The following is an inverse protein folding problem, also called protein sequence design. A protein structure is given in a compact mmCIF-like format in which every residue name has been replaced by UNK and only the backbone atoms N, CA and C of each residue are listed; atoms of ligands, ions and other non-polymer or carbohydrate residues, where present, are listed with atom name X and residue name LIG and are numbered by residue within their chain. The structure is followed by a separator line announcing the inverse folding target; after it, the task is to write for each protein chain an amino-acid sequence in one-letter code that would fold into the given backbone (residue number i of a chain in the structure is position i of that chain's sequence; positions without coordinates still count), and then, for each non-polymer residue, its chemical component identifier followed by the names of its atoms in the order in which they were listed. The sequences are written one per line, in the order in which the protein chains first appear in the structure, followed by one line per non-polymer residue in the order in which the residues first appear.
data_IF_733621005769
#
_entry.id   IF_733621005769
#
_cell.length_a   1.000
_cell.length_b   1.000
_cell.length_c   1.000
_cell.angle_alpha   90.00
_cell.angle_beta   90.00
_cell.angle_gamma   90.00
#
_symmetry.space_group_name_H-M   'P 1'
#
loop_
_entity.id
_entity.type
_entity.pdbx_description
1 polymer ?
#
# COMPACT_ATOMS: atom_id res chain seq x y z
N UNK A 1 -18.36 -7.11 -9.03
CA UNK A 1 -17.23 -7.05 -7.95
C UNK A 1 -16.02 -7.43 -8.39
N UNK A 2 -14.91 -6.73 -7.98
CA UNK A 2 -13.30 -6.77 -8.59
C UNK A 2 -12.67 -6.46 -7.53
N UNK A 3 -11.86 -7.60 -6.90
CA UNK A 3 -10.82 -7.38 -5.71
C UNK A 3 -9.94 -6.43 -5.93
N UNK A 4 -9.23 -5.12 -5.41
CA UNK A 4 -7.98 -4.28 -5.04
C UNK A 4 -7.17 -4.37 -3.95
N UNK A 5 -6.24 -4.15 -4.08
CA UNK A 5 -5.32 -3.97 -2.83
C UNK A 5 -5.14 -2.69 -2.63
N UNK A 6 -5.33 -1.88 -3.00
CA UNK A 6 -5.59 -0.71 -2.88
C UNK A 6 -4.05 0.19 -1.94
N UNK A 7 -3.87 0.37 -1.12
CA UNK A 7 -2.73 0.92 0.30
C UNK A 7 -1.68 0.17 0.57
N UNK A 8 -1.88 -1.28 0.07
CA UNK A 8 -1.13 -2.34 0.81
C UNK A 8 0.25 -2.17 0.37
N UNK A 9 1.05 -1.52 1.60
CA UNK A 9 2.91 -1.78 1.74
C UNK A 9 3.52 -2.75 0.95
N UNK A 10 4.48 -2.72 0.60
CA UNK A 10 5.40 -3.56 -0.23
C UNK A 10 5.86 -5.02 1.26
N UNK A 11 5.93 -4.45 2.36
CA UNK A 11 6.23 -5.13 3.55
C UNK A 11 4.92 -6.43 3.68
N UNK A 12 3.82 -5.85 3.88
CA UNK A 12 2.60 -6.32 3.73
C UNK A 12 2.71 -7.56 2.21
N UNK A 13 2.86 -7.19 1.30
CA UNK A 13 3.04 -7.86 -0.27
C UNK A 13 4.17 -8.81 -0.12
N UNK A 14 5.56 -8.67 0.52
CA UNK A 14 6.37 -9.49 1.03
C UNK A 14 5.98 -10.80 1.82
N UNK A 15 5.41 -10.24 3.08
CA UNK A 15 4.83 -11.15 4.17
C UNK A 15 3.29 -11.92 3.41
N UNK A 16 2.32 -11.34 3.16
CA UNK A 16 0.85 -12.41 2.83
C UNK A 16 0.81 -12.39 1.48
N UNK A 17 1.29 -11.70 0.75
CA UNK A 17 1.04 -11.79 -0.66
C UNK A 17 0.69 -10.26 -1.58
N UNK A 18 -0.19 -10.08 -2.52
CA UNK A 18 -0.71 -9.08 -3.30
C UNK A 18 -1.78 -9.57 -3.31
N UNK A 19 -2.43 -9.59 -4.90
CA UNK A 19 -4.03 -9.63 -5.04
C UNK A 19 -4.57 -11.41 -4.69
N UNK A 20 -3.39 -12.26 -4.86
CA UNK A 20 -3.69 -13.52 -4.53
C UNK A 20 -3.93 -14.17 -2.76
N UNK A 21 -3.09 -13.02 -2.32
CA UNK A 21 -4.26 -12.95 -0.66
C UNK A 21 -5.38 -12.94 -0.62
N UNK A 22 -5.93 -11.82 -1.53
CA UNK A 22 -7.64 -11.49 -1.43
C UNK A 22 -8.10 -12.35 -1.93
N UNK A 23 -7.96 -13.01 -3.00
CA UNK A 23 -8.48 -14.47 -2.99
C UNK A 23 -8.15 -15.60 -2.54
N UNK A 24 -7.20 -15.90 -2.08
CA UNK A 24 -7.32 -16.71 -0.95
C UNK A 24 -7.72 -16.64 0.46
N UNK A 25 -8.39 -15.22 0.87
CA UNK A 25 -8.99 -15.10 2.07
C UNK A 25 -10.23 -15.06 1.54
N UNK A 26 -10.51 -14.47 0.49
CA UNK A 26 -12.14 -14.93 0.11
C UNK A 26 -12.90 -16.76 -0.12
N UNK A 27 -11.88 -17.28 -0.53
CA UNK A 27 -12.19 -18.86 -0.55
C UNK A 27 -12.25 -18.94 0.93
N UNK A 28 -11.57 -18.83 1.51
CA UNK A 28 -11.43 -19.20 3.37
C UNK A 28 -12.63 -19.07 4.03
N UNK A 29 -13.26 -17.59 3.33
CA UNK A 29 -14.49 -17.06 3.96
C UNK A 29 -15.93 -17.59 2.93
N UNK A 30 -15.61 -19.05 2.34
CA UNK A 30 -16.22 -19.73 1.76
C UNK A 30 -16.99 -19.03 0.42
N UNK A 31 -16.35 -17.91 -0.50
CA UNK A 31 -16.64 -17.57 -1.52
C UNK A 31 -15.93 -18.52 -2.61
N UNK A 32 -16.77 -19.32 -3.62
CA UNK A 32 -16.61 -20.24 -4.37
C UNK A 32 -14.98 -20.17 -5.25
N UNK A 33 -13.92 -21.03 -5.69
CA UNK A 33 -12.76 -20.22 -5.97
C UNK A 33 -12.64 -19.86 -7.25
N UNK A 34 -13.55 -20.24 -8.32
CA UNK A 34 -13.85 -19.63 -9.56
C UNK A 34 -14.53 -18.55 -9.97
N UNK A 35 -15.25 -17.85 -8.80
CA UNK A 35 -15.60 -16.80 -8.78
C UNK A 35 -14.61 -15.84 -8.13
N UNK A 36 -13.90 -16.30 -7.15
CA UNK A 36 -12.35 -15.42 -6.32
C UNK A 36 -11.88 -15.07 -7.42
N UNK A 37 -11.66 -16.32 -8.02
CA UNK A 37 -10.08 -15.76 -9.58
C UNK A 37 -10.69 -15.05 -11.08
N UNK A 38 -11.94 -15.33 -11.15
CA UNK A 38 -12.96 -13.99 -11.80
C UNK A 38 -12.67 -12.90 -11.16
N UNK A 39 -13.19 -12.70 -9.91
CA UNK A 39 -12.70 -11.27 -9.33
C UNK A 39 -11.35 -10.50 -9.21
N UNK A 40 -10.50 -11.35 -9.52
CA UNK A 40 -9.28 -11.12 -9.51
C UNK A 40 -8.53 -11.12 -10.68
N UNK A 41 -9.09 -11.05 -11.82
CA UNK A 41 -8.57 -11.57 -13.20
C UNK A 41 -9.87 -11.01 -14.16
N UNK A 42 -10.41 -11.73 -15.03
CA UNK A 42 -11.55 -11.32 -15.99
C UNK A 42 -12.97 -10.10 -15.97
N UNK A 43 -13.03 -9.69 -14.39
CA UNK A 43 -13.80 -8.77 -13.86
C UNK A 43 -13.10 -7.52 -13.78
N UNK A 44 -12.47 -7.48 -13.57
CA UNK A 44 -11.70 -5.93 -13.41
C UNK A 44 -11.12 -5.74 -14.73
N UNK A 45 -10.59 -6.34 -15.42
CA UNK A 45 -10.35 -6.72 -16.97
C UNK A 45 -11.37 -5.94 -18.10
N UNK A 46 -12.56 -6.54 -17.53
CA UNK A 46 -13.88 -5.74 -18.44
C UNK A 46 -14.01 -4.70 -17.75
N UNK A 47 -14.26 -4.12 -16.50
CA UNK A 47 -14.55 -3.01 -15.89
C UNK A 47 -13.58 -2.01 -16.44
N UNK A 48 -12.01 -2.11 -16.98
CA UNK A 48 -11.55 -0.98 -17.07
C UNK A 48 -11.20 -1.47 -18.87
N UNK A 49 -11.83 -1.88 -19.27
CA UNK A 49 -11.81 -2.49 -20.74
C UNK A 49 -10.29 -2.82 -21.30
N UNK A 50 -10.21 -3.65 -20.65
CA UNK A 50 -8.68 -4.27 -20.94
C UNK A 50 -9.03 -5.81 -21.66
N UNK A 51 -9.48 -5.75 -22.87
CA UNK A 51 -10.15 -6.72 -23.19
C UNK A 51 -9.39 -7.91 -23.74
N UNK A 52 -8.08 -7.59 -23.73
CA UNK A 52 -6.88 -8.69 -24.50
C UNK A 52 -6.57 -8.87 -22.91
N UNK A 53 -6.84 -8.80 -21.92
CA UNK A 53 -5.94 -9.54 -20.08
C UNK A 53 -7.59 -10.01 -19.79
N UNK A 54 -7.14 -10.89 -18.79
CA UNK A 54 -8.15 -11.21 -17.43
C UNK A 54 -8.78 -12.41 -17.77
N UNK A 55 -7.95 -13.40 -18.88
CA UNK A 55 -8.06 -14.71 -19.36
C UNK A 55 -7.48 -15.42 -20.22
N UNK A 56 -7.42 -16.95 -19.98
CA UNK A 56 -6.45 -17.35 -20.87
C UNK A 56 -7.55 -17.99 -22.22
N UNK A 57 -7.37 -17.29 -23.59
CA UNK A 57 -7.96 -17.68 -24.65
C UNK A 57 -7.33 -17.11 -25.54
N UNK A 58 -8.02 -17.59 -26.72
CA UNK A 58 -7.35 -17.43 -28.16
C UNK A 58 -7.17 -16.00 -28.70
N UNK A 59 -6.61 -15.19 -29.03
CA UNK A 59 -6.10 -13.69 -28.96
C UNK A 59 -5.83 -12.66 -28.09
N UNK A 60 -6.15 -13.24 -26.65
CA UNK A 60 -5.41 -12.80 -25.55
C UNK A 60 -4.16 -12.87 -25.40
N UNK A 61 -3.75 -11.89 -24.25
CA UNK A 61 -2.44 -11.46 -23.84
C UNK A 61 -2.25 -12.86 -22.91
N UNK A 62 -1.01 -13.11 -22.97
CA UNK A 62 -0.70 -14.58 -22.15
C UNK A 62 0.00 -13.92 -21.20
N UNK A 63 -0.90 -13.86 -20.16
CA UNK A 63 -0.26 -13.40 -18.85
C UNK A 63 -1.05 -14.26 -17.66
N UNK A 64 -0.15 -15.18 -17.13
CA UNK A 64 -1.10 -15.89 -16.03
C UNK A 64 -0.16 -16.68 -15.16
N UNK A 65 -0.62 -16.95 -14.02
CA UNK A 65 -0.14 -17.41 -12.94
C UNK A 65 -0.27 -19.10 -12.81
N UNK A 66 0.98 -20.14 -11.92
CA UNK A 66 0.37 -21.49 -11.92
C UNK A 66 0.68 -21.23 -10.70
N UNK A 67 -0.34 -21.91 -10.10
CA UNK A 67 -0.63 -22.31 -8.57
C UNK A 67 -0.56 -23.32 -8.16
N UNK A 68 -0.09 -23.74 -7.18
CA UNK A 68 0.21 -25.52 -6.70
C UNK A 68 -1.29 -25.97 -6.36
N UNK A 69 -2.07 -25.75 -6.14
CA UNK A 69 -3.37 -25.80 -6.07
C UNK A 69 -4.50 -24.87 -6.05
N UNK A 70 -5.60 -25.67 -5.67
CA UNK A 70 -6.96 -24.42 -5.84
C UNK A 70 -7.14 -23.86 -4.48
N UNK A 71 -6.75 -24.75 -3.28
CA UNK A 71 -6.99 -24.60 -1.72
C UNK A 71 -6.03 -24.17 -1.58
N UNK A 72 -4.58 -23.96 -1.19
CA UNK A 72 -3.27 -23.23 -0.41
C UNK A 72 -3.38 -21.68 -1.69
N UNK A 73 -4.06 -22.16 -2.88
CA UNK A 73 -3.80 -20.32 -3.89
C UNK A 73 -1.75 -20.37 -3.97
N UNK A 74 -0.92 -21.22 -3.48
CA UNK A 74 0.74 -20.70 -3.76
C UNK A 74 0.55 -20.54 -5.22
N UNK A 75 1.60 -19.22 -5.72
CA UNK A 75 1.79 -18.63 -6.57
C UNK A 75 3.39 -19.48 -6.74
N UNK A 76 3.23 -20.82 -8.17
CA UNK A 76 4.42 -21.65 -8.25
C UNK A 76 5.48 -20.45 -9.11
N UNK A 77 4.56 -19.63 -10.60
CA UNK A 77 5.18 -19.37 -11.55
C UNK A 77 4.48 -18.28 -12.24
N UNK A 78 4.62 -17.27 -12.68
CA UNK A 78 4.35 -15.79 -13.60
C UNK A 78 4.82 -16.04 -14.82
N UNK A 79 3.68 -15.61 -15.33
CA UNK A 79 4.11 -15.10 -16.93
C UNK A 79 3.43 -14.04 -17.63
N UNK A 80 4.10 -13.79 -17.94
CA UNK A 80 4.05 -11.78 -18.91
C UNK A 80 4.15 -11.73 -20.09
N UNK A 81 3.13 -11.89 -21.01
CA UNK A 81 3.63 -11.37 -22.21
C UNK A 81 4.28 -13.18 -22.97
N UNK A 82 3.64 -14.21 -22.48
CA UNK A 82 3.96 -15.57 -22.31
C UNK A 82 5.60 -15.92 -22.20
N UNK A 83 6.61 -15.03 -21.48
CA UNK A 83 7.49 -15.00 -20.77
C UNK A 83 7.25 -15.29 -19.59
N UNK A 84 7.95 -16.06 -19.13
CA UNK A 84 8.17 -16.42 -17.54
C UNK A 84 8.75 -15.37 -16.74
N UNK A 85 8.63 -14.85 -16.14
CA UNK A 85 8.93 -13.93 -14.98
C UNK A 85 10.04 -14.90 -13.72
N UNK A 86 11.03 -14.75 -14.43
CA UNK A 86 12.23 -15.11 -12.91
C UNK A 86 12.18 -14.61 -11.84
N UNK A 87 12.29 -15.12 -10.59
CA UNK A 87 12.34 -14.11 -9.16
C UNK A 87 13.66 -13.38 -9.43
N UNK A 88 14.50 -13.95 -9.07
CA UNK A 88 15.61 -13.06 -8.94
C UNK A 88 16.42 -12.45 -10.05
N UNK A 89 15.63 -12.30 -11.20
CA UNK A 89 16.06 -11.44 -12.09
C UNK A 89 15.88 -10.02 -12.04
N UNK A 90 17.02 -9.41 -12.13
CA UNK A 90 17.26 -8.15 -11.90
C UNK A 90 16.56 -7.10 -12.64
N UNK A 91 15.66 -6.53 -12.67
CA UNK A 91 14.78 -6.02 -13.73
C UNK A 91 15.63 -4.36 -14.33
N UNK A 92 15.95 -4.22 -15.46
CA UNK A 92 16.57 -3.26 -15.59
C UNK A 92 15.63 -1.49 -15.48
N UNK A 93 15.67 -1.14 -14.46
CA UNK A 93 14.93 0.33 -14.16
C UNK A 93 15.31 0.55 -15.34
N UNK A 94 14.18 1.49 -16.43
CA UNK A 94 14.59 2.70 -16.95
C UNK A 94 14.60 4.05 -15.74
N UNK A 95 15.87 4.97 -16.44
CA UNK A 95 16.29 6.09 -15.37
C UNK A 95 14.96 6.71 -15.51
N UNK A 96 14.53 7.51 -14.00
CA UNK A 96 13.62 8.92 -14.39
C UNK A 96 13.58 9.54 -15.58
N UNK A 97 12.42 9.81 -16.22
CA UNK A 97 12.69 11.10 -17.38
C UNK A 97 13.27 12.30 -16.31
N UNK A 98 13.49 13.01 -16.73
CA UNK A 98 14.22 14.39 -16.65
C UNK A 98 13.07 15.18 -16.11
N UNK A 99 11.93 15.23 -16.62
CA UNK A 99 10.55 16.11 -16.45
C UNK A 99 10.10 15.73 -14.74
N UNK A 100 9.95 14.10 -14.17
CA UNK A 100 9.32 13.91 -13.36
C UNK A 100 10.37 14.19 -12.16
N UNK A 101 11.65 14.65 -12.16
CA UNK A 101 12.62 15.05 -11.26
C UNK A 101 12.34 16.74 -10.86
N UNK A 102 12.46 16.79 -9.73
CA UNK A 102 12.68 18.41 -9.12
C UNK A 102 11.36 18.92 -9.10
N UNK A 103 10.00 18.17 -9.26
CA UNK A 103 8.21 18.20 -9.08
C UNK A 103 8.08 18.66 -7.89
N UNK A 104 8.46 18.90 -6.90
CA UNK A 104 8.68 19.09 -5.06
C UNK A 104 9.52 20.46 -4.79
N UNK A 105 8.50 21.83 -5.15
CA UNK A 105 9.40 23.21 -4.50
C UNK A 105 8.92 23.53 -3.43
N UNK A 106 9.79 23.57 -2.49
CA UNK A 106 9.10 23.85 -0.99
C UNK A 106 10.21 25.02 -0.66
N UNK A 107 9.41 25.99 -0.62
CA UNK A 107 10.30 27.46 -0.40
C UNK A 107 10.04 28.14 1.55
N UNK A 108 11.11 28.44 1.39
CA UNK A 108 10.86 28.65 2.99
C UNK A 108 10.55 28.03 4.31
N UNK A 109 10.67 27.00 3.90
CA UNK A 109 10.71 25.59 4.74
C UNK A 109 11.69 25.63 5.96
N UNK A 110 11.76 25.38 6.84
CA UNK A 110 13.02 25.49 8.23
C UNK A 110 12.01 24.30 9.06
N UNK A 111 13.29 24.14 10.06
CA UNK A 111 13.11 23.07 10.92
C UNK A 111 12.34 23.74 12.52
N UNK A 112 12.56 25.05 12.46
CA UNK A 112 11.48 25.44 13.40
C UNK A 112 10.28 25.66 13.36
N UNK A 113 10.19 26.06 11.94
CA UNK A 113 8.52 25.34 11.64
C UNK A 113 7.98 24.12 12.17
N UNK A 114 8.58 23.18 12.42
CA UNK A 114 8.38 21.99 12.74
C UNK A 114 8.23 22.01 14.37
N UNK A 115 8.45 22.80 15.21
CA UNK A 115 8.28 23.19 16.72
C UNK A 115 6.39 23.41 16.79
N UNK A 116 6.21 21.79 17.64
CA UNK A 116 4.98 21.91 18.33
C UNK A 116 4.70 22.49 19.45
N UNK A 117 4.24 23.87 19.80
CA UNK A 117 4.10 23.92 21.40
C UNK A 117 3.01 22.94 21.93
N UNK A 118 3.40 22.95 23.13
CA UNK A 118 2.68 21.76 23.83
C UNK A 118 1.43 22.60 24.29
N UNK A 119 0.05 21.94 24.36
CA UNK A 119 -1.33 22.69 24.33
C UNK A 119 -1.18 22.91 26.00
N UNK A 120 -0.71 22.27 26.85
CA UNK A 120 -0.85 21.83 28.27
C UNK A 120 -0.71 20.64 28.90
N UNK A 121 -1.46 19.53 29.33
CA UNK A 121 -1.08 18.52 30.16
C UNK A 121 -1.47 17.41 28.98
N UNK A 122 -2.77 18.04 28.11
CA UNK A 122 -3.12 16.68 27.33
C UNK A 122 -3.09 17.34 25.84
N UNK A 123 -2.72 16.60 25.03
CA UNK A 123 -2.70 16.91 23.74
C UNK A 123 -3.84 16.18 22.51
N UNK A 124 -4.29 16.59 21.69
CA UNK A 124 -5.06 15.57 20.41
C UNK A 124 -4.17 15.03 19.76
N UNK A 125 -4.53 14.12 19.87
CA UNK A 125 -3.57 12.74 19.34
C UNK A 125 -4.59 11.91 18.02
N UNK A 126 -3.86 11.40 16.98
CA UNK A 126 -4.60 10.81 16.01
C UNK A 126 -4.60 9.39 16.23
N UNK A 127 -4.72 8.90 16.72
CA UNK A 127 -4.59 7.18 17.22
C UNK A 127 -4.44 6.22 15.52
N UNK A 128 -3.67 5.81 15.14
CA UNK A 128 -3.92 4.45 14.36
C UNK A 128 -4.39 3.42 15.06
N UNK A 129 -5.37 2.66 14.16
CA UNK A 129 -6.05 1.76 14.33
C UNK A 129 -5.08 0.08 13.85
N UNK A 130 -5.25 -0.42 14.12
CA UNK A 130 -4.00 -2.10 13.44
C UNK A 130 -5.51 -2.21 12.64
N UNK A 131 -4.51 -2.85 10.93
CA UNK A 131 -5.12 -3.30 10.47
C UNK A 131 -6.85 -1.87 9.92
N UNK A 132 -6.70 -1.16 10.20
CA UNK A 132 -7.47 -0.43 9.68
C UNK A 132 -7.13 1.00 9.05
N UNK A 133 -8.01 1.20 8.13
CA UNK A 133 -7.60 3.08 7.73
C UNK A 133 -8.28 4.04 8.15
N UNK A 134 -9.00 3.99 9.27
CA UNK A 134 -10.13 4.90 9.72
C UNK A 134 -8.67 5.24 10.91
N UNK A 135 -8.79 6.03 11.65
CA UNK A 135 -7.89 7.05 12.88
C UNK A 135 -9.41 7.12 13.83
N UNK A 136 -8.63 7.15 15.15
CA UNK A 136 -9.63 7.94 16.25
C UNK A 136 -8.64 9.19 16.76
N UNK A 137 -9.61 10.34 17.25
CA UNK A 137 -9.18 11.66 17.95
C UNK A 137 -9.50 10.95 19.48
N UNK A 138 -7.89 10.76 20.11
CA UNK A 138 -8.14 11.03 21.52
C UNK A 138 -7.23 12.18 21.85
N UNK A 139 -7.54 12.42 23.26
CA UNK A 139 -7.03 13.38 24.63
C UNK A 139 -5.88 12.62 25.05
N UNK A 140 -4.60 12.79 24.99
CA UNK A 140 -4.02 11.97 25.69
C UNK A 140 -2.57 13.01 26.07
N UNK A 141 -1.54 12.79 27.62
CA UNK A 141 -1.03 13.17 27.68
C UNK A 141 0.27 12.91 27.01
N UNK A 142 1.04 13.96 26.11
CA UNK A 142 1.98 13.73 25.24
C UNK A 142 3.37 14.23 25.74
N UNK A 143 4.69 13.31 25.73
CA UNK A 143 5.96 13.72 25.85
C UNK A 143 6.45 15.27 25.41
N UNK A 144 6.50 15.72 26.40
CA UNK A 144 7.46 16.93 26.12
C UNK A 144 8.71 17.65 26.62
N UNK A 145 9.33 18.63 26.22
CA UNK A 145 10.68 19.53 26.79
C UNK A 145 10.65 20.64 26.62
N UNK A 146 11.05 20.92 27.73
CA UNK A 146 11.35 22.46 27.61
C UNK A 146 12.62 23.64 27.07
N UNK A 147 12.30 24.64 26.18
CA UNK A 147 13.20 25.26 25.50
C UNK A 147 12.92 26.66 25.59
N UNK A 148 13.63 27.64 25.71
CA UNK A 148 13.25 28.87 26.14
C UNK A 148 12.20 29.52 27.05
N UNK A 149 11.62 28.43 27.96
CA UNK A 149 10.80 28.34 28.73
C UNK A 149 9.42 28.44 28.64
N UNK A 150 9.22 27.83 27.16
CA UNK A 150 8.16 27.67 26.29
C UNK A 150 7.81 25.95 26.56
N UNK A 151 7.39 24.81 26.74
CA UNK A 151 7.25 23.67 25.90
C UNK A 151 6.94 23.29 24.73
N UNK A 152 7.39 22.67 24.48
CA UNK A 152 6.99 21.73 23.19
C UNK A 152 6.87 20.41 23.27
N UNK A 153 6.43 19.83 22.15
CA UNK A 153 6.24 18.10 21.40
C UNK A 153 7.76 17.56 21.41
N UNK A 154 7.79 16.28 22.17
CA UNK A 154 8.78 15.97 21.97
C UNK A 154 8.68 14.37 21.51
N UNK A 155 9.11 14.25 20.22
CA UNK A 155 8.36 12.72 19.68
C UNK A 155 9.29 11.85 20.43
N UNK A 156 9.12 10.50 20.75
CA UNK A 156 9.45 9.62 21.43
C UNK A 156 9.32 8.20 20.75
N UNK A 157 9.59 6.88 21.12
CA UNK A 157 8.92 5.87 20.41
C UNK A 157 7.55 5.20 20.19
N UNK A 158 6.50 6.10 21.00
CA UNK A 158 5.00 5.91 20.84
C UNK A 158 4.84 7.33 20.27
N UNK A 159 4.92 8.30 20.08
CA UNK A 159 4.28 9.33 19.69
C UNK A 159 5.01 10.21 18.57
N UNK A 160 4.60 10.29 17.34
CA UNK A 160 5.21 11.24 16.39
C UNK A 160 4.43 12.43 16.27
N UNK A 161 5.36 13.28 15.27
CA UNK A 161 4.91 14.32 14.68
C UNK A 161 4.41 13.77 13.26
N UNK A 162 3.28 14.57 12.86
CA UNK A 162 2.90 14.25 10.88
C UNK A 162 2.92 16.00 10.96
N UNK A 163 3.69 16.43 9.63
CA UNK A 163 3.40 17.94 8.99
C UNK A 163 2.92 17.31 7.54
N UNK A 164 2.17 18.26 6.99
CA UNK A 164 1.77 18.21 5.54
C UNK A 164 2.43 19.78 5.36
N UNK A 165 3.17 19.68 4.03
CA UNK A 165 4.23 20.51 3.29
C UNK A 165 3.23 20.79 2.11
N UNK A 166 3.01 21.73 2.03
CA UNK A 166 2.58 22.34 0.64
C UNK A 166 3.00 22.59 -0.29
N UNK A 167 3.27 22.32 -1.28
CA UNK A 167 4.33 22.76 -2.64
C UNK A 167 3.73 23.75 -3.37
#
# INVERSE_FOLDING_TARGET
FCFCTDDKHIEEIRKEGHINYNVKRAVQLGLPVEKALQMATIQPARCYGLYRLGMIAPGRQADFVILDNVTDLNVVDVYHCGKKIIKDEKAELKPCPPYLKNTVHVSGFSEERLKLKHPGTKARVIQMLEKQIVTKDVLEEVPWIESDGEKYFAPDGEYQKIAVIER
#
